data_IF_650448275188
#
_entry.id   IF_650448275188
#
_cell.length_a   1.000
_cell.length_b   1.000
_cell.length_c   1.000
_cell.angle_alpha   90.00
_cell.angle_beta   90.00
_cell.angle_gamma   90.00
#
_symmetry.space_group_name_H-M   'P 1'
#
loop_
_entity.id
_entity.type
_entity.pdbx_description
1 polymer ?
#
# COMPACT_ATOMS: atom_id res chain seq x y z
N UNK A 1 53.70 14.41 -16.34
CA UNK A 1 52.60 14.76 -16.40
C UNK A 1 51.15 14.37 -16.33
N UNK A 2 50.54 13.79 -15.23
CA UNK A 2 51.28 13.68 -13.88
C UNK A 2 50.36 12.48 -13.46
N UNK A 3 51.29 11.38 -13.07
CA UNK A 3 50.78 10.72 -11.77
C UNK A 3 51.46 10.45 -10.68
N UNK A 4 51.39 11.19 -9.93
CA UNK A 4 51.29 11.72 -8.65
C UNK A 4 50.19 10.79 -7.37
N UNK A 5 50.11 9.53 -6.90
CA UNK A 5 50.69 9.68 -5.72
C UNK A 5 49.57 10.38 -4.74
N UNK A 6 48.78 9.57 -3.93
CA UNK A 6 48.31 9.76 -2.52
C UNK A 6 48.04 8.45 -2.30
N UNK A 7 48.92 7.47 -1.88
CA UNK A 7 48.52 6.13 -0.42
C UNK A 7 48.51 7.29 0.46
N UNK A 8 47.57 7.44 1.21
CA UNK A 8 47.14 8.33 2.57
C UNK A 8 46.74 7.30 3.48
N UNK A 9 46.71 6.82 4.36
CA UNK A 9 46.70 5.81 5.52
C UNK A 9 44.87 5.86 5.80
N UNK A 10 44.23 5.31 5.81
CA UNK A 10 42.96 4.62 6.15
C UNK A 10 43.14 5.12 7.86
N UNK A 11 43.04 6.51 8.35
CA UNK A 11 42.63 6.79 9.44
C UNK A 11 41.24 5.90 9.79
N UNK A 12 40.59 5.18 10.85
CA UNK A 12 39.09 4.69 11.45
C UNK A 12 38.39 6.12 12.05
N UNK A 13 37.71 6.26 11.13
CA UNK A 13 36.36 7.20 10.91
C UNK A 13 36.05 8.38 10.65
N UNK A 14 36.70 8.51 9.34
CA UNK A 14 36.81 9.86 8.92
C UNK A 14 35.41 9.69 7.38
N UNK A 15 34.07 10.38 8.00
CA UNK A 15 32.92 10.13 6.81
C UNK A 15 33.52 10.76 5.31
N UNK A 16 33.89 10.26 4.16
CA UNK A 16 34.13 10.43 2.67
C UNK A 16 33.32 11.59 2.27
N UNK A 17 34.20 12.51 1.64
CA UNK A 17 33.72 13.88 1.55
C UNK A 17 32.49 13.26 0.32
N UNK A 18 31.39 14.08 0.41
CA UNK A 18 30.29 14.11 -0.46
C UNK A 18 30.48 13.74 -2.13
N UNK A 19 31.29 14.12 -2.19
CA UNK A 19 31.65 14.07 -4.34
C UNK A 19 32.27 12.39 -4.39
N UNK A 20 32.69 11.98 -3.04
CA UNK A 20 33.78 10.78 -3.36
C UNK A 20 32.62 9.61 -3.22
N UNK A 21 31.46 9.88 -2.30
CA UNK A 21 29.87 8.73 -2.80
C UNK A 21 29.26 9.14 -3.56
N UNK A 22 29.49 10.22 -4.13
CA UNK A 22 28.39 10.80 -5.29
C UNK A 22 29.22 9.59 -6.68
N UNK A 23 30.51 10.02 -6.49
CA UNK A 23 31.51 9.72 -7.78
C UNK A 23 31.44 7.90 -7.85
N UNK A 24 31.40 7.26 -6.72
CA UNK A 24 31.17 5.87 -6.24
C UNK A 24 29.89 5.46 -7.03
N UNK A 25 28.97 6.13 -6.83
CA UNK A 25 28.20 5.80 -6.82
C UNK A 25 27.35 5.29 -8.26
N UNK A 26 27.90 7.03 -9.71
CA UNK A 26 27.61 6.74 -10.39
C UNK A 26 28.40 5.55 -11.35
N UNK A 27 29.77 5.44 -10.94
CA UNK A 27 30.51 4.29 -11.55
C UNK A 27 29.65 3.10 -11.02
N UNK A 28 28.85 2.83 -9.91
CA UNK A 28 28.82 1.42 -9.58
C UNK A 28 27.59 1.23 -10.35
N UNK A 29 26.49 2.57 -10.59
CA UNK A 29 25.23 2.84 -11.53
C UNK A 29 25.40 2.22 -12.68
N UNK A 30 26.60 2.74 -13.36
CA UNK A 30 26.84 2.98 -14.81
C UNK A 30 27.28 1.21 -15.16
N UNK A 31 28.43 0.37 -14.61
CA UNK A 31 28.67 -0.76 -14.45
C UNK A 31 27.59 -1.77 -14.40
N UNK A 32 26.79 -1.55 -13.49
CA UNK A 32 25.56 -2.48 -13.21
C UNK A 32 24.40 -2.37 -13.81
N UNK A 33 24.29 -1.25 -14.88
CA UNK A 33 22.95 -0.56 -15.51
C UNK A 33 22.52 -1.88 -16.52
N UNK A 34 21.38 -2.25 -16.66
CA UNK A 34 21.17 -3.59 -17.89
C UNK A 34 19.93 -2.46 -18.34
N UNK A 35 19.94 -2.57 -19.69
CA UNK A 35 18.52 -2.10 -20.46
C UNK A 35 17.86 -2.61 -20.46
N UNK A 36 16.57 -0.96 -20.16
CA UNK A 36 14.92 -1.33 -19.82
C UNK A 36 14.46 -2.30 -21.00
N UNK A 37 13.32 -3.28 -20.38
CA UNK A 37 12.68 -3.58 -21.58
C UNK A 37 11.67 -2.63 -22.23
N UNK A 38 11.88 -1.28 -23.29
CA UNK A 38 10.62 -1.13 -23.90
C UNK A 38 10.23 -1.63 -24.95
N UNK A 39 8.58 -2.18 -24.89
CA UNK A 39 8.13 -2.89 -25.83
C UNK A 39 7.64 -1.84 -26.68
N UNK A 40 7.80 -2.30 -28.22
CA UNK A 40 7.67 -1.52 -29.41
C UNK A 40 6.35 -2.68 -30.33
N UNK A 41 5.40 -2.26 -30.53
CA UNK A 41 4.55 -3.10 -31.25
C UNK A 41 4.74 -3.03 -32.79
N UNK A 42 5.30 -4.20 -33.27
CA UNK A 42 5.46 -3.97 -35.31
C UNK A 42 4.32 -3.96 -36.04
N UNK A 43 3.31 -4.45 -35.55
CA UNK A 43 1.80 -4.14 -36.41
C UNK A 43 0.99 -2.51 -36.46
N UNK A 44 0.40 -2.14 -37.67
CA UNK A 44 0.76 -0.79 -37.50
C UNK A 44 -1.06 -0.64 -36.51
N UNK A 45 -1.99 -1.32 -36.69
CA UNK A 45 -3.20 -0.78 -36.02
C UNK A 45 -3.04 -1.46 -34.16
N UNK A 46 -1.88 -1.98 -33.76
CA UNK A 46 -1.58 -2.39 -32.45
C UNK A 46 -0.53 -1.08 -32.17
N UNK A 47 0.16 -0.12 -33.20
CA UNK A 47 0.59 0.81 -33.14
C UNK A 47 0.03 2.08 -32.79
N UNK A 48 -1.38 2.27 -33.41
CA UNK A 48 -1.97 3.81 -33.36
C UNK A 48 -2.35 3.18 -31.75
N UNK A 49 -3.30 1.72 -31.32
CA UNK A 49 -3.69 1.76 -29.74
C UNK A 49 -2.66 1.88 -29.00
N UNK A 50 -1.02 1.51 -29.31
CA UNK A 50 0.09 1.90 -28.32
C UNK A 50 0.14 2.95 -27.76
N UNK A 51 0.42 3.88 -29.20
CA UNK A 51 0.39 5.42 -29.27
C UNK A 51 -0.47 5.81 -28.87
N UNK A 52 -1.94 5.94 -28.68
CA UNK A 52 -2.94 6.48 -28.03
C UNK A 52 -2.68 5.88 -26.36
N UNK A 53 -2.40 4.60 -25.98
CA UNK A 53 -2.25 4.45 -24.62
C UNK A 53 -0.96 5.09 -23.78
N UNK A 54 -0.39 5.39 -24.45
CA UNK A 54 1.12 5.58 -24.44
C UNK A 54 1.23 7.40 -24.32
N UNK A 55 0.38 8.16 -24.80
CA UNK A 55 -0.08 9.11 -24.54
C UNK A 55 -0.19 9.83 -23.65
N UNK A 56 0.66 11.07 -22.78
CA UNK A 56 -0.04 11.54 -21.66
C UNK A 56 -1.30 12.36 -21.77
N UNK A 57 -1.79 12.59 -22.51
CA UNK A 57 -3.46 13.14 -22.75
C UNK A 57 -4.51 11.46 -21.98
N UNK A 58 -4.19 10.54 -22.42
CA UNK A 58 -4.59 9.66 -21.96
C UNK A 58 -4.37 9.46 -20.62
N UNK A 59 -2.97 9.61 -20.62
CA UNK A 59 -2.76 9.49 -19.00
C UNK A 59 -3.46 10.49 -18.01
N UNK A 60 -3.44 11.83 -18.36
CA UNK A 60 -4.24 12.93 -17.39
C UNK A 60 -5.60 12.54 -17.26
N UNK A 61 -6.64 11.67 -18.53
CA UNK A 61 -7.79 11.68 -18.38
C UNK A 61 -7.98 10.19 -17.34
N UNK A 62 -7.30 9.07 -17.58
CA UNK A 62 -7.08 8.20 -16.48
C UNK A 62 -7.09 8.92 -14.94
N UNK A 63 -5.85 9.65 -14.69
CA UNK A 63 -5.69 10.41 -13.78
C UNK A 63 -7.07 10.97 -12.83
N UNK A 64 -7.68 12.10 -14.10
CA UNK A 64 -8.63 12.53 -13.58
C UNK A 64 -10.30 11.50 -13.24
N UNK A 65 -10.13 10.63 -13.80
CA UNK A 65 -11.43 9.97 -13.76
C UNK A 65 -11.18 8.91 -12.31
N UNK A 66 -10.23 8.54 -11.90
CA UNK A 66 -9.74 8.39 -10.71
C UNK A 66 -9.72 9.51 -9.65
N UNK A 67 -9.92 10.29 -9.52
CA UNK A 67 -10.07 11.66 -8.79
C UNK A 67 -11.28 11.95 -8.72
N UNK A 68 -11.96 11.78 -9.82
CA UNK A 68 -13.46 12.02 -9.79
C UNK A 68 -14.32 11.07 -8.86
N UNK A 69 -13.78 9.37 -9.06
CA UNK A 69 -14.27 8.54 -8.79
C UNK A 69 -13.83 8.92 -7.13
N UNK A 70 -12.82 9.01 -6.32
CA UNK A 70 -12.55 9.17 -5.02
C UNK A 70 -13.39 10.54 -4.28
N UNK A 71 -13.43 11.47 -4.92
CA UNK A 71 -14.61 12.41 -4.65
C UNK A 71 -16.22 11.60 -4.64
N UNK A 72 -16.56 11.00 -5.41
CA UNK A 72 -17.67 10.22 -5.22
C UNK A 72 -17.52 9.47 -4.02
N UNK A 73 -16.54 8.67 -3.78
CA UNK A 73 -16.97 8.12 -3.01
C UNK A 73 -16.90 8.74 -1.73
N UNK A 74 -15.80 9.60 -1.68
CA UNK A 74 -15.97 10.80 -0.21
C UNK A 74 -17.20 11.18 0.10
N UNK A 75 -18.19 11.12 -1.10
CA UNK A 75 -19.45 11.90 -0.91
C UNK A 75 -20.51 11.74 -0.28
N UNK A 76 -20.22 9.94 -0.12
CA UNK A 76 -20.94 9.00 0.60
C UNK A 76 -21.26 9.08 2.41
N UNK A 77 -22.37 9.41 2.72
CA UNK A 77 -23.13 9.27 4.04
C UNK A 77 -24.00 8.78 4.90
N UNK A 78 -23.49 8.24 6.11
CA UNK A 78 -25.04 7.93 6.92
C UNK A 78 -25.97 8.59 6.74
N UNK A 79 -27.29 7.75 6.51
CA UNK A 79 -28.51 8.69 6.10
C UNK A 79 -28.63 9.33 5.00
N UNK A 80 -28.26 8.88 3.60
CA UNK A 80 -28.35 9.61 2.61
C UNK A 80 -29.82 9.00 2.22
N UNK A 81 -30.40 10.21 0.66
CA UNK A 81 -31.36 9.99 0.07
C UNK A 81 -31.36 8.64 -0.76
N UNK A 82 -32.72 8.30 -0.94
CA UNK A 82 -32.17 7.12 -1.76
C UNK A 82 -31.69 7.08 -3.66
N UNK A 83 -32.01 8.55 -3.60
CA UNK A 83 -31.72 9.30 -5.02
C UNK A 83 -29.91 8.87 -4.91
N UNK A 84 -29.17 9.53 -3.83
CA UNK A 84 -28.71 9.74 -3.79
C UNK A 84 -27.27 8.48 -3.71
N UNK A 85 -27.88 7.30 -3.09
CA UNK A 85 -27.70 5.83 -2.91
C UNK A 85 -27.59 5.28 -4.62
N UNK A 86 -29.04 6.15 -5.42
CA UNK A 86 -29.09 5.09 -6.88
C UNK A 86 -28.06 5.91 -7.87
N UNK A 87 -27.75 6.94 -7.70
CA UNK A 87 -26.82 8.07 -8.72
C UNK A 87 -25.27 7.07 -8.00
N UNK A 88 -25.05 7.36 -6.66
CA UNK A 88 -23.39 6.57 -6.40
C UNK A 88 -23.25 5.21 -7.13
N UNK A 89 -24.37 4.35 -7.35
CA UNK A 89 -24.61 3.19 -7.43
C UNK A 89 -23.96 2.99 -9.28
N UNK A 90 -25.00 4.11 -9.90
CA UNK A 90 -24.81 4.34 -11.17
C UNK A 90 -23.29 4.68 -11.34
N UNK A 91 -23.25 5.43 -10.84
CA UNK A 91 -21.29 6.28 -11.10
C UNK A 91 -20.53 4.96 -11.23
N UNK A 92 -20.58 4.14 -10.05
CA UNK A 92 -19.52 2.70 -9.92
C UNK A 92 -19.53 2.24 -10.69
N UNK A 93 -20.66 1.65 -11.32
CA UNK A 93 -20.86 0.80 -12.46
C UNK A 93 -19.85 1.92 -13.33
N UNK A 94 -20.59 2.47 -13.99
CA UNK A 94 -19.73 3.98 -15.15
C UNK A 94 -18.23 3.50 -14.84
N UNK A 95 -17.58 3.72 -14.18
CA UNK A 95 -16.30 4.33 -13.22
C UNK A 95 -15.74 2.70 -13.57
N UNK A 96 -16.48 1.65 -13.20
CA UNK A 96 -15.94 0.09 -13.94
C UNK A 96 -15.60 0.31 -14.46
N UNK A 97 -16.76 0.45 -15.83
CA UNK A 97 -16.54 0.11 -17.41
C UNK A 97 -15.47 0.87 -18.02
N UNK A 98 -15.56 2.11 -17.36
CA UNK A 98 -14.53 2.89 -17.94
C UNK A 98 -13.01 2.58 -17.72
N UNK A 99 -12.78 2.21 -16.31
CA UNK A 99 -11.22 1.42 -15.71
C UNK A 99 -11.20 -0.16 -16.80
N UNK A 100 -12.24 -0.70 -17.13
CA UNK A 100 -12.17 -2.32 -17.78
C UNK A 100 -11.45 -1.75 -18.90
N UNK A 101 -11.94 -0.56 -19.55
CA UNK A 101 -11.72 -0.34 -21.20
C UNK A 101 -10.72 0.18 -21.42
N UNK A 102 -10.04 0.79 -20.34
CA UNK A 102 -8.15 1.41 -20.15
C UNK A 102 -7.37 -0.12 -19.61
N UNK A 103 -8.11 -1.49 -19.35
CA UNK A 103 -7.18 -2.06 -18.96
C UNK A 103 -7.15 -3.29 -20.41
N UNK A 104 -8.50 -3.36 -20.99
CA UNK A 104 -8.11 -3.60 -22.61
C UNK A 104 -7.01 -3.35 -23.01
N UNK A 105 -7.55 -1.87 -23.40
CA UNK A 105 -6.67 -1.39 -24.79
C UNK A 105 -5.08 -1.15 -23.72
N UNK A 106 -5.07 -1.22 -22.98
CA UNK A 106 -3.76 -1.88 -22.97
C UNK A 106 -2.98 -3.11 -22.70
N UNK A 107 -3.98 -3.95 -22.93
CA UNK A 107 -3.72 -5.50 -22.94
C UNK A 107 -2.84 -5.70 -24.60
N UNK A 108 -4.06 -4.44 -25.25
CA UNK A 108 -4.08 -5.10 -26.81
C UNK A 108 -2.88 -4.02 -27.10
N UNK A 109 -2.61 -3.21 -27.00
CA UNK A 109 -1.27 -2.36 -27.06
C UNK A 109 -0.27 -2.83 -26.31
N UNK A 110 0.25 -3.67 -25.12
CA UNK A 110 1.31 -4.36 -24.77
C UNK A 110 1.31 -6.01 -24.97
N UNK A 111 0.33 -6.74 -25.12
CA UNK A 111 -0.36 -8.17 -25.37
C UNK A 111 0.15 -8.68 -24.08
N UNK A 112 -0.22 -9.89 -23.47
CA UNK A 112 -0.48 -9.92 -22.39
C UNK A 112 0.65 -10.41 -21.77
N UNK A 113 2.17 -10.59 -22.57
CA UNK A 113 3.23 -10.53 -22.23
C UNK A 113 4.08 -9.21 -21.74
N UNK A 114 3.71 -8.35 -22.25
CA UNK A 114 4.31 -6.98 -22.29
C UNK A 114 3.61 -6.72 -20.46
N UNK A 115 2.18 -6.86 -20.99
CA UNK A 115 1.40 -6.14 -19.92
C UNK A 115 1.61 -6.85 -18.29
N UNK A 116 1.77 -8.23 -18.50
CA UNK A 116 1.83 -8.74 -17.20
C UNK A 116 3.70 -8.84 -16.45
N UNK A 117 4.30 -8.58 -17.30
CA UNK A 117 5.42 -7.91 -16.95
C UNK A 117 6.17 -6.79 -16.01
N UNK A 118 4.93 -5.59 -16.21
CA UNK A 118 4.99 -4.58 -14.90
C UNK A 118 4.03 -4.96 -13.98
N UNK A 119 4.44 -4.85 -12.59
CA UNK A 119 3.97 -5.10 -11.22
C UNK A 119 2.86 -4.36 -11.05
N UNK A 120 2.95 -3.15 -11.30
CA UNK A 120 1.92 -1.93 -11.82
C UNK A 120 0.84 -2.37 -12.34
N UNK A 121 0.51 -2.91 -13.95
CA UNK A 121 -0.06 -3.52 -14.57
C UNK A 121 -1.15 -4.80 -13.94
N UNK A 122 0.35 -5.36 -13.22
CA UNK A 122 -0.63 -6.67 -12.74
C UNK A 122 -1.74 -6.16 -11.46
N UNK A 123 -1.19 -5.35 -11.01
CA UNK A 123 -2.17 -4.51 -9.66
C UNK A 123 -3.48 -3.80 -9.84
N UNK A 124 -3.41 -2.90 -11.81
CA UNK A 124 -4.30 -2.35 -12.49
C UNK A 124 -5.24 -3.87 -12.56
N UNK A 125 -4.96 -4.80 -13.20
CA UNK A 125 -5.66 -5.75 -13.62
C UNK A 125 -6.23 -6.35 -12.41
N UNK A 126 -5.49 -6.90 -11.05
CA UNK A 126 -6.67 -7.46 -9.76
C UNK A 126 -7.93 -6.39 -9.29
N UNK A 127 -6.79 -4.99 -9.16
CA UNK A 127 -8.39 -3.90 -9.06
C UNK A 127 -9.35 -3.79 -10.10
N UNK A 128 -9.10 -4.25 -11.41
CA UNK A 128 -10.63 -4.32 -12.05
C UNK A 128 -11.34 -5.30 -12.10
N UNK A 129 -11.01 -6.67 -11.72
CA UNK A 129 -11.30 -7.87 -11.59
C UNK A 129 -12.29 -7.74 -10.45
N UNK A 130 -11.61 -7.35 -9.19
CA UNK A 130 -12.47 -7.03 -7.79
C UNK A 130 -13.13 -5.82 -7.82
N UNK A 131 -13.30 -5.54 -8.89
CA UNK A 131 -14.53 -3.79 -9.21
C UNK A 131 -15.23 -4.94 -10.05
N UNK A 132 -15.34 -5.66 -11.13
CA UNK A 132 -16.43 -6.53 -11.58
C UNK A 132 -17.42 -7.17 -10.58
N UNK A 133 -16.29 -7.98 -9.79
CA UNK A 133 -16.96 -8.59 -9.19
C UNK A 133 -17.69 -7.79 -8.30
N UNK A 134 -17.39 -6.96 -7.74
CA UNK A 134 -18.37 -6.01 -6.69
C UNK A 134 -19.42 -5.44 -7.54
N UNK A 135 -19.50 -4.95 -8.64
CA UNK A 135 -20.74 -4.92 -9.26
C UNK A 135 -21.53 -5.95 -9.72
N UNK A 136 -20.68 -7.34 -10.01
CA UNK A 136 -21.32 -8.40 -10.16
C UNK A 136 -22.55 -9.02 -8.84
N UNK A 137 -21.71 -9.02 -7.75
CA UNK A 137 -22.30 -8.87 -6.85
C UNK A 137 -23.27 -7.73 -5.96
N UNK A 138 -23.08 -6.68 -6.14
CA UNK A 138 -24.03 -5.91 -5.90
C UNK A 138 -25.84 -5.79 -6.74
N UNK A 139 -25.27 -6.57 -7.84
CA UNK A 139 -26.67 -7.28 -8.73
C UNK A 139 -27.11 -8.12 -7.93
N UNK A 140 -26.53 -9.49 -7.11
CA UNK A 140 -27.17 -10.47 -6.87
C UNK A 140 -27.20 -10.20 -5.52
N UNK A 141 -27.40 -9.24 -5.10
CA UNK A 141 -27.70 -9.25 -3.37
C UNK A 141 -29.20 -9.60 -3.04
N UNK A 142 -28.94 -11.15 -2.85
CA UNK A 142 -30.44 -11.81 -1.95
C UNK A 142 -30.06 -11.35 -0.56
N UNK A 143 -31.46 -11.36 0.08
CA UNK A 143 -31.54 -10.75 1.55
C UNK A 143 -30.79 -12.04 2.81
N UNK A 144 -29.94 -12.64 2.58
CA UNK A 144 -28.97 -13.73 2.96
C UNK A 144 -27.81 -13.01 3.84
N UNK A 145 -28.18 -12.79 5.53
CA UNK A 145 -27.27 -12.14 6.36
C UNK A 145 -25.53 -12.52 6.27
N UNK A 146 -25.23 -13.82 5.58
CA UNK A 146 -24.24 -14.11 4.71
C UNK A 146 -23.24 -12.99 4.01
N UNK A 147 -24.68 -12.80 3.27
CA UNK A 147 -24.02 -11.64 2.08
C UNK A 147 -23.84 -10.05 2.21
N UNK A 148 -24.31 -10.14 3.43
CA UNK A 148 -24.04 -8.22 4.05
C UNK A 148 -22.33 -8.01 3.96
N UNK A 149 -21.81 -8.88 5.11
CA UNK A 149 -20.29 -9.19 5.21
C UNK A 149 -19.33 -8.89 4.51
N UNK A 150 -19.82 -9.91 3.77
CA UNK A 150 -19.38 -9.84 1.63
C UNK A 150 -19.29 -8.28 1.51
N UNK A 151 -20.72 -7.83 1.23
CA UNK A 151 -21.11 -6.57 0.75
C UNK A 151 -20.31 -5.73 1.07
N UNK A 152 -19.84 -5.45 2.67
CA UNK A 152 -19.24 -4.71 2.61
C UNK A 152 -17.93 -4.78 3.02
N UNK A 153 -16.81 -6.23 2.39
CA UNK A 153 -15.46 -6.46 2.27
C UNK A 153 -15.25 -6.19 0.41
N UNK A 154 -16.49 -6.68 -0.30
CA UNK A 154 -16.05 -6.17 -1.71
C UNK A 154 -15.88 -4.84 -1.84
N UNK A 155 -16.70 -3.80 -1.26
CA UNK A 155 -16.55 -2.15 -1.72
C UNK A 155 -15.76 -1.61 -1.58
N UNK A 156 -14.19 -2.03 -0.44
CA UNK A 156 -12.98 -2.37 -0.29
C UNK A 156 -12.39 -1.95 -1.75
N UNK A 157 -12.96 -2.58 -2.66
CA UNK A 157 -12.22 -2.62 -4.18
C UNK A 157 -12.13 -1.74 -4.80
N UNK A 158 -13.72 -1.06 -4.51
CA UNK A 158 -13.83 0.68 -4.95
C UNK A 158 -12.41 1.62 -4.85
N UNK A 159 -11.98 1.51 -2.89
CA UNK A 159 -11.30 2.28 -2.48
C UNK A 159 -9.52 1.73 -3.09
N UNK A 160 -9.92 0.52 -3.60
CA UNK A 160 -8.30 0.27 -3.50
C UNK A 160 -7.88 0.88 -4.82
N UNK A 161 -8.90 1.54 -5.84
CA UNK A 161 -8.51 1.69 -6.97
C UNK A 161 -7.72 3.31 -6.74
N UNK A 162 -8.00 4.10 -5.17
CA UNK A 162 -6.94 5.01 -5.04
C UNK A 162 -5.58 4.69 -4.86
N UNK A 163 -4.91 3.42 -4.65
CA UNK A 163 -3.32 2.69 -4.75
C UNK A 163 -3.44 3.40 -6.66
N UNK A 164 -4.22 2.78 -7.54
CA UNK A 164 -3.53 3.65 -9.10
C UNK A 164 -3.19 5.11 -9.33
N UNK A 165 -3.54 5.58 -8.30
CA UNK A 165 -2.91 7.02 -8.51
C UNK A 165 -1.48 6.87 -7.57
N UNK A 166 -0.93 5.87 -7.11
CA UNK A 166 0.76 5.66 -6.55
C UNK A 166 1.01 4.73 -8.00
N UNK A 167 0.66 4.67 -8.39
CA UNK A 167 1.36 3.74 -10.28
C UNK A 167 1.71 4.56 -11.34
N UNK A 168 1.07 6.33 -11.30
CA UNK A 168 1.23 7.03 -11.98
C UNK A 168 2.56 8.13 -11.22
N UNK A 169 2.17 7.95 -9.82
CA UNK A 169 3.19 9.06 -9.17
C UNK A 169 4.58 8.43 -9.17
N UNK A 170 5.37 8.76 -10.49
CA UNK A 170 6.56 8.01 -10.15
C UNK A 170 7.73 8.51 -9.20
N UNK A 171 7.37 9.33 -8.40
CA UNK A 171 8.06 10.16 -7.46
C UNK A 171 7.87 9.24 -6.13
N UNK A 172 6.47 8.93 -5.76
CA UNK A 172 6.05 8.04 -4.79
C UNK A 172 6.72 6.85 -5.03
N UNK A 173 6.35 6.10 -6.14
CA UNK A 173 6.85 4.64 -6.34
C UNK A 173 8.15 4.63 -5.97
N UNK A 174 9.31 5.78 -6.10
CA UNK A 174 10.47 5.18 -6.07
C UNK A 174 10.94 5.63 -4.63
N UNK A 175 9.94 6.06 -3.71
CA UNK A 175 10.43 6.76 -2.46
C UNK A 175 9.60 5.35 -1.81
N UNK A 176 8.56 4.81 -1.64
CA UNK A 176 7.79 3.80 -1.56
C UNK A 176 8.95 2.04 -1.79
N UNK A 177 9.63 2.08 -2.98
CA UNK A 177 10.55 1.38 -3.31
C UNK A 177 11.71 1.73 -2.22
N UNK A 178 12.65 2.80 -2.14
CA UNK A 178 13.26 3.07 -1.56
C UNK A 178 13.37 2.63 -0.02
N UNK A 179 11.86 2.72 0.48
CA UNK A 179 11.33 2.42 1.85
C UNK A 179 11.73 1.24 1.96
N UNK A 180 10.49 0.66 1.06
CA UNK A 180 10.82 -1.18 1.04
C UNK A 180 12.15 -1.72 1.27
N UNK A 181 12.71 -0.99 0.57
CA UNK A 181 14.64 -1.65 0.34
C UNK A 181 15.06 -1.68 1.74
N UNK A 182 15.01 -0.77 2.49
CA UNK A 182 15.17 0.14 3.68
C UNK A 182 14.63 -1.37 4.89
N UNK A 183 13.56 -1.23 4.85
CA UNK A 183 13.16 -2.41 5.62
C UNK A 183 13.98 -3.96 5.08
N UNK A 184 14.28 -4.00 4.29
CA UNK A 184 14.61 -5.57 3.91
C UNK A 184 16.01 -5.78 4.40
N UNK A 185 16.73 -4.55 4.53
CA UNK A 185 18.12 -4.07 5.11
C UNK A 185 18.26 -4.25 7.10
N UNK A 186 17.11 -4.13 7.46
CA UNK A 186 16.81 -4.12 8.95
C UNK A 186 16.63 -5.82 9.58
N UNK A 187 16.25 -6.84 8.91
CA UNK A 187 15.19 -8.03 9.90
C UNK A 187 15.67 -7.87 11.00
N UNK A 188 16.91 -8.18 11.27
CA UNK A 188 17.35 -8.61 12.42
C UNK A 188 16.83 -7.76 13.61
N UNK A 189 16.80 -6.51 13.31
CA UNK A 189 15.95 -5.63 14.61
C UNK A 189 14.56 -5.59 14.84
N UNK A 190 14.02 -6.06 13.63
CA UNK A 190 12.63 -6.35 13.76
C UNK A 190 12.36 -7.74 13.95
N UNK A 191 12.95 -8.41 13.91
CA UNK A 191 13.11 -9.58 15.08
C UNK A 191 13.01 -9.51 16.46
N UNK A 192 14.42 -8.77 17.17
CA UNK A 192 14.80 -8.27 17.86
C UNK A 192 12.88 -7.87 18.84
N UNK A 193 12.50 -6.84 17.81
CA UNK A 193 11.37 -5.87 18.44
C UNK A 193 10.14 -7.18 18.80
N UNK A 194 9.83 -8.10 17.83
CA UNK A 194 8.89 -9.19 17.69
C UNK A 194 9.15 -10.03 18.78
N UNK A 195 10.79 -10.41 19.28
CA UNK A 195 10.52 -11.37 20.64
C UNK A 195 10.59 -10.15 21.79
N UNK A 196 10.83 -9.35 22.12
CA UNK A 196 10.57 -8.28 22.88
C UNK A 196 8.86 -8.19 23.62
N UNK A 197 8.29 -8.36 22.24
CA UNK A 197 6.82 -8.36 22.54
C UNK A 197 6.28 -9.88 23.00
N UNK A 198 6.69 -10.74 22.52
CA UNK A 198 6.63 -11.95 22.89
C UNK A 198 7.04 -12.97 24.11
N UNK A 199 8.19 -11.96 24.68
CA UNK A 199 8.53 -12.19 26.12
C UNK A 199 7.41 -11.34 26.87
N UNK A 200 7.34 -10.10 26.57
CA UNK A 200 6.34 -9.37 27.77
C UNK A 200 4.82 -10.04 27.79
N UNK A 201 4.40 -10.56 26.56
CA UNK A 201 3.38 -10.92 26.00
C UNK A 201 2.55 -12.60 27.04
N UNK A 202 4.13 -13.50 26.96
CA UNK A 202 4.16 -14.49 27.89
C UNK A 202 3.98 -14.17 29.56
N UNK A 203 4.67 -13.18 29.98
CA UNK A 203 5.11 -12.82 31.00
C UNK A 203 3.43 -11.87 31.73
N UNK A 204 2.85 -11.38 31.01
CA UNK A 204 1.53 -10.44 31.36
C UNK A 204 0.51 -11.44 31.00
N UNK A 205 0.36 -12.43 30.20
CA UNK A 205 -0.63 -13.28 31.01
C UNK A 205 -0.05 -14.16 31.89
N UNK A 206 1.38 -14.59 32.28
CA UNK A 206 1.00 -15.23 33.82
C UNK A 206 1.05 -14.57 35.08
N UNK A 207 1.20 -13.14 34.82
CA UNK A 207 1.29 -12.24 36.08
C UNK A 207 0.26 -11.75 36.09
N UNK A 208 -0.71 -11.26 34.99
CA UNK A 208 -2.25 -10.54 34.59
C UNK A 208 -2.99 -11.57 34.19
N UNK A 209 -2.85 -12.67 33.77
CA UNK A 209 -4.25 -13.31 33.20
C UNK A 209 -5.29 -13.64 34.08
N UNK A 210 -5.20 -13.48 35.25
CA UNK A 210 -6.16 -13.90 36.09
C UNK A 210 -7.03 -12.72 36.54
N UNK A 211 -6.71 -11.20 36.24
CA UNK A 211 -7.70 -10.12 36.50
C UNK A 211 -8.90 -10.60 36.33
N UNK A 212 -9.79 -10.04 37.19
CA UNK A 212 -11.11 -10.09 36.63
C UNK A 212 -11.26 -8.59 35.76
N UNK A 213 -12.34 -9.15 34.62
CA UNK A 213 -12.72 -8.18 33.42
C UNK A 213 -13.47 -7.02 34.17
N UNK A 214 -13.87 -5.94 34.50
CA UNK A 214 -14.41 -5.30 34.99
C UNK A 214 -14.85 -3.98 34.20
N UNK A 215 -16.17 -3.68 33.61
CA UNK A 215 -16.62 -2.72 32.52
C UNK A 215 -16.56 -1.21 33.53
N UNK A 216 -15.38 -0.37 32.50
CA UNK A 216 -14.93 1.00 33.41
C UNK A 216 -14.06 1.14 33.95
N UNK A 217 -13.25 0.59 33.90
CA UNK A 217 -11.74 -0.11 34.50
C UNK A 217 -10.67 -0.18 33.26
N UNK A 218 -9.55 0.46 33.94
CA UNK A 218 -8.48 0.47 32.75
C UNK A 218 -8.45 -1.78 31.88
N UNK A 219 -8.66 -2.72 32.70
CA UNK A 219 -8.80 -3.40 32.30
C UNK A 219 -10.53 -4.14 32.43
N UNK A 220 -10.27 -4.68 30.37
CA UNK A 220 -11.70 -4.48 30.44
C UNK A 220 -11.68 -5.80 29.00
N UNK A 221 -12.73 -6.26 29.09
CA UNK A 221 -12.71 -6.86 27.67
C UNK A 221 -12.18 -6.86 26.35
N UNK A 222 -11.55 -5.52 26.02
CA UNK A 222 -11.08 -4.95 24.65
C UNK A 222 -10.14 -4.92 25.33
N UNK A 223 -9.20 -4.79 26.81
CA UNK A 223 -7.62 -4.63 27.09
C UNK A 223 -7.43 -5.29 28.07
N UNK A 224 -7.29 -6.51 28.01
CA UNK A 224 -6.43 -7.60 28.86
C UNK A 224 -5.37 -8.36 28.24
N UNK A 225 -5.04 -8.97 29.43
CA UNK A 225 -3.69 -10.42 29.64
C UNK A 225 -4.16 -11.62 29.40
N UNK A 226 -5.35 -12.16 28.89
CA UNK A 226 -5.69 -13.14 29.06
C UNK A 226 -5.73 -14.33 27.67
N UNK A 227 -5.42 -13.65 26.74
CA UNK A 227 -4.93 -14.17 25.80
C UNK A 227 -3.85 -13.70 24.99
N UNK A 228 -3.12 -14.26 23.78
CA UNK A 228 -2.05 -14.13 23.85
C UNK A 228 -2.12 -12.95 22.73
N UNK A 229 -3.02 -12.64 21.59
CA UNK A 229 -3.17 -11.57 20.70
C UNK A 229 -3.47 -10.36 21.54
N UNK A 230 -4.64 -10.60 22.85
CA UNK A 230 -5.01 -9.39 22.97
C UNK A 230 -3.61 -8.67 24.21
N UNK A 231 -2.76 -9.19 24.85
CA UNK A 231 -2.26 -8.92 25.42
C UNK A 231 -1.01 -8.60 24.48
N UNK A 232 -0.47 -8.66 23.29
CA UNK A 232 0.34 -8.23 22.33
C UNK A 232 0.08 -7.02 21.90
N UNK A 233 -1.62 -6.81 21.38
CA UNK A 233 -2.23 -5.47 21.06
C UNK A 233 -2.21 -4.12 22.51
N UNK A 234 -2.67 -5.03 23.71
CA UNK A 234 -2.21 -4.07 24.70
C UNK A 234 -1.12 -3.52 25.15
N UNK A 235 0.38 -4.57 24.93
CA UNK A 235 1.98 -4.04 24.96
C UNK A 235 1.83 -3.04 23.54
N UNK A 236 1.35 -3.53 22.22
CA UNK A 236 1.53 -2.02 21.71
C UNK A 236 0.62 -0.81 21.95
N UNK A 237 0.05 -0.80 22.45
CA UNK A 237 -1.32 0.24 22.89
C UNK A 237 -0.39 1.31 23.79
N UNK A 238 0.75 0.46 24.37
CA UNK A 238 1.68 1.18 25.85
C UNK A 238 2.55 2.03 25.14
N UNK A 239 3.34 1.63 23.73
CA UNK A 239 4.59 1.83 23.23
C UNK A 239 4.02 2.87 22.56
N UNK A 240 2.63 3.11 21.91
CA UNK A 240 2.14 3.95 21.42
C UNK A 240 1.92 5.65 22.02
N UNK A 241 3.36 6.52 21.90
CA UNK A 241 2.42 7.70 22.91
C UNK A 241 1.38 8.33 22.85
N UNK A 242 0.33 8.00 23.52
CA UNK A 242 -0.51 8.88 23.99
C UNK A 242 -0.25 10.18 24.57
N UNK A 243 -0.62 11.33 23.62
CA UNK A 243 -0.56 12.83 23.56
C UNK A 243 -1.10 13.61 25.25
N UNK A 244 -2.22 13.00 25.32
CA UNK A 244 -2.84 12.72 26.40
C UNK A 244 -2.93 11.55 27.21
N UNK A 245 -1.62 11.80 29.02
CA UNK A 245 -2.11 11.08 29.91
C UNK A 245 -0.26 10.89 30.19
N UNK A 246 0.07 11.59 31.23
CA UNK A 246 0.64 11.83 32.21
C UNK A 246 0.20 10.90 33.43
N UNK A 247 -0.38 9.76 33.42
CA UNK A 247 -1.02 8.94 34.14
C UNK A 247 0.26 8.30 34.91
N UNK A 248 0.28 8.49 36.25
CA UNK A 248 0.77 7.65 37.11
C UNK A 248 0.84 6.44 37.07
N UNK A 249 -0.17 5.92 36.80
CA UNK A 249 -0.83 4.18 36.42
C UNK A 249 0.08 3.51 35.42
N UNK A 250 0.20 4.13 34.43
CA UNK A 250 0.46 3.35 32.85
C UNK A 250 2.69 3.93 33.58
N UNK A 251 2.64 4.15 34.74
CA UNK A 251 4.23 3.95 35.06
C UNK A 251 4.31 2.98 36.38
N UNK A 252 2.89 2.47 36.69
CA UNK A 252 3.37 1.42 37.75
C UNK A 252 2.70 -0.05 37.09
N UNK A 253 3.20 -0.12 35.52
CA UNK A 253 2.77 -1.47 35.46
C UNK A 253 3.86 -1.93 34.50
N UNK A 254 5.09 -0.69 34.11
CA UNK A 254 6.52 -0.56 34.03
C UNK A 254 7.20 -1.38 35.35
#
# INVERSE_FOLDING_TARGET
MDVALLGGGQAPGANPPCCIVSQRQCVQYALKARPLRCYIPKNPYQYQVWYVVTSSYFEYLMFALIMLNTICLGMQHYNQSEEMNHISDILNVAFTIIFTLEMVLKLMAFKARGYFGDPWNVFDFLIVIGSIIDVILSEIDDPDESARISSAFFRLFRVMRLIKLLSRAEGVRTLLWTFIKSFQALPYVALLIVMLFFIYAVIGMQMFGKIAMVDGTQINRNNNFQTFPQAVLLLFRQESPTPHLTDPLALALC
#
